data_IF_535012969724
#
_entry.id   IF_535012969724
#
_cell.length_a   1.000
_cell.length_b   1.000
_cell.length_c   1.000
_cell.angle_alpha   90.00
_cell.angle_beta   90.00
_cell.angle_gamma   90.00
#
_symmetry.space_group_name_H-M   'P 1'
#
loop_
_entity.id
_entity.type
_entity.pdbx_description
1 polymer ?
#
# COMPACT_ATOMS: atom_id res chain seq x y z
N UNK A 1 21.30 -15.74 21.50
CA UNK A 1 21.43 -16.26 20.31
C UNK A 1 20.13 -15.20 19.91
N UNK A 2 20.24 -13.73 19.59
CA UNK A 2 19.17 -13.23 19.31
C UNK A 2 19.46 -13.23 17.18
N UNK A 3 18.76 -13.54 16.79
CA UNK A 3 18.91 -13.68 15.30
C UNK A 3 17.59 -13.36 14.69
N UNK A 4 17.05 -11.97 14.72
CA UNK A 4 15.75 -11.87 14.57
C UNK A 4 16.50 -11.21 13.14
N UNK A 5 15.77 -11.53 12.01
CA UNK A 5 15.76 -10.21 10.68
C UNK A 5 15.23 -8.87 10.97
N UNK A 6 16.18 -8.25 9.70
CA UNK A 6 15.92 -6.98 9.95
C UNK A 6 14.51 -6.19 9.86
N UNK A 7 13.66 -7.29 8.70
CA UNK A 7 12.49 -7.20 8.29
C UNK A 7 11.32 -7.97 9.05
N UNK A 8 11.92 -8.51 10.35
CA UNK A 8 10.95 -8.58 11.88
C UNK A 8 10.36 -7.29 12.38
N UNK A 9 9.51 -6.72 11.56
CA UNK A 9 9.06 -5.26 12.39
C UNK A 9 8.41 -5.85 14.04
N UNK A 10 9.20 -5.15 14.88
CA UNK A 10 9.15 -5.74 16.20
C UNK A 10 8.86 -4.23 17.27
N UNK A 11 8.45 -2.65 16.42
CA UNK A 11 8.10 -1.87 16.25
C UNK A 11 6.83 -1.62 15.19
N UNK A 12 5.72 -0.65 16.19
CA UNK A 12 5.23 -0.06 14.94
C UNK A 12 5.54 0.54 13.74
N UNK A 13 5.69 0.64 12.91
CA UNK A 13 5.98 1.79 12.30
C UNK A 13 5.69 3.12 12.24
N UNK A 14 6.42 3.90 12.34
CA UNK A 14 6.77 5.46 12.36
C UNK A 14 5.46 6.17 12.03
N UNK A 15 4.72 6.98 12.99
CA UNK A 15 4.47 8.24 12.80
C UNK A 15 3.10 8.29 12.17
N UNK A 16 2.22 9.48 12.20
CA UNK A 16 0.69 9.63 11.36
C UNK A 16 1.55 9.88 10.47
N UNK A 17 0.85 9.21 8.81
CA UNK A 17 1.47 9.44 7.65
C UNK A 17 1.34 11.17 7.27
N UNK A 18 2.16 12.14 7.27
CA UNK A 18 1.79 13.54 6.77
C UNK A 18 1.77 13.37 5.55
N UNK A 19 0.99 14.06 4.79
CA UNK A 19 1.06 14.03 3.28
C UNK A 19 -0.23 14.62 2.89
N UNK A 20 -0.59 15.61 1.60
CA UNK A 20 -1.96 15.53 1.11
C UNK A 20 -2.31 14.35 -0.25
N UNK A 21 -0.57 13.75 -0.63
CA UNK A 21 -1.14 12.93 -1.89
C UNK A 21 -0.89 11.47 -1.34
N UNK A 22 -1.84 10.64 -1.40
CA UNK A 22 -2.16 9.23 -0.85
C UNK A 22 -2.32 8.16 -2.10
N UNK A 23 -1.76 7.09 -2.24
CA UNK A 23 -2.45 5.87 -2.82
C UNK A 23 -3.26 5.01 -1.92
N UNK A 24 -4.76 4.95 -2.03
CA UNK A 24 -5.56 3.74 -1.38
C UNK A 24 -5.13 2.62 -2.05
N UNK A 25 -5.03 1.40 -1.39
CA UNK A 25 -4.99 0.25 -1.86
C UNK A 25 -6.62 -0.50 -1.30
N UNK A 26 -6.64 -1.45 -1.78
CA UNK A 26 -7.92 -2.09 -1.41
C UNK A 26 -8.13 -3.38 -2.40
N UNK A 27 -8.70 -4.93 -2.00
CA UNK A 27 -8.92 -5.61 -2.33
C UNK A 27 -10.56 -5.71 -3.56
N UNK A 28 -10.03 -6.55 -4.93
CA UNK A 28 -10.96 -6.67 -5.43
C UNK A 28 -12.31 -6.94 -5.40
N UNK A 29 -13.46 -6.87 -6.03
CA UNK A 29 -14.55 -7.63 -5.72
C UNK A 29 -14.34 -9.00 -5.70
N UNK A 30 -14.97 -10.03 -4.31
CA UNK A 30 -14.82 -11.53 -4.59
C UNK A 30 -13.62 -11.81 -4.09
N UNK A 31 -12.19 -11.26 -4.12
CA UNK A 31 -10.99 -11.72 -3.23
C UNK A 31 -11.32 -12.62 -2.35
N UNK A 32 -10.95 -13.33 -2.30
CA UNK A 32 -10.67 -14.62 -0.88
C UNK A 32 -10.25 -13.90 0.39
N UNK A 33 -9.46 -12.85 0.04
CA UNK A 33 -8.82 -12.36 1.50
C UNK A 33 -9.85 -11.37 2.22
N UNK A 34 -10.91 -10.99 1.41
CA UNK A 34 -12.09 -10.05 2.17
C UNK A 34 -12.76 -10.82 3.36
N UNK A 35 -12.64 -12.18 3.11
CA UNK A 35 -13.17 -12.97 4.45
C UNK A 35 -12.26 -12.78 5.95
N UNK A 36 -10.99 -12.44 5.14
CA UNK A 36 -10.04 -12.24 6.89
C UNK A 36 -10.04 -10.38 7.08
N UNK A 37 -9.94 -9.52 6.01
CA UNK A 37 -9.53 -7.92 6.21
C UNK A 37 -11.01 -7.28 6.28
N UNK A 38 -12.66 -8.25 6.29
CA UNK A 38 -13.62 -7.46 5.69
C UNK A 38 -13.82 -6.96 4.48
N UNK A 39 -14.91 -6.55 4.01
CA UNK A 39 -15.12 -6.63 2.39
C UNK A 39 -14.78 -4.79 2.19
N UNK A 40 -14.89 -3.93 3.32
CA UNK A 40 -14.93 -2.89 2.94
C UNK A 40 -13.03 -2.39 3.50
N UNK A 41 -12.15 -3.39 3.39
CA UNK A 41 -11.09 -3.31 3.90
C UNK A 41 -10.27 -2.00 3.09
N UNK A 42 -9.99 -1.24 3.52
CA UNK A 42 -8.93 -0.44 2.58
C UNK A 42 -7.62 -0.01 3.68
N UNK A 43 -6.73 0.21 3.18
CA UNK A 43 -5.22 1.01 3.47
C UNK A 43 -5.12 2.24 2.74
N UNK A 44 -4.22 3.35 3.13
CA UNK A 44 -3.67 4.44 2.20
C UNK A 44 -2.50 4.92 3.08
N UNK A 45 -1.20 5.02 1.91
CA UNK A 45 0.00 5.48 2.20
C UNK A 45 -0.26 6.56 1.47
N UNK A 46 0.52 7.92 2.67
CA UNK A 46 0.42 9.35 2.23
C UNK A 46 2.12 9.49 1.94
N UNK A 47 2.17 10.73 1.29
CA UNK A 47 3.23 11.68 0.65
C UNK A 47 3.14 12.60 0.92
N UNK A 48 4.06 13.28 1.38
CA UNK A 48 3.89 14.95 1.27
C UNK A 48 4.00 15.36 -0.32
N UNK A 49 4.78 14.83 -1.29
CA UNK A 49 4.61 15.48 -2.93
C UNK A 49 3.75 14.13 -3.89
N UNK A 50 3.50 14.67 -4.95
CA UNK A 50 2.76 14.17 -5.76
C UNK A 50 3.31 13.19 -6.66
N UNK A 51 4.64 13.87 -6.83
CA UNK A 51 6.04 13.14 -7.65
C UNK A 51 6.17 11.67 -6.74
N UNK A 52 6.09 11.98 -5.62
CA UNK A 52 6.13 10.76 -4.67
C UNK A 52 5.32 9.27 -4.64
N UNK A 53 4.50 10.14 -4.76
CA UNK A 53 3.05 9.51 -4.76
C UNK A 53 3.07 8.63 -6.00
N UNK A 54 3.21 9.00 -7.09
CA UNK A 54 2.86 8.54 -8.63
C UNK A 54 4.56 7.53 -8.72
N UNK A 55 5.78 7.86 -8.24
CA UNK A 55 6.62 6.81 -7.97
C UNK A 55 6.62 5.57 -7.13
N UNK A 56 5.50 5.92 -6.12
CA UNK A 56 5.54 4.35 -5.04
C UNK A 56 3.96 4.17 -6.16
N UNK A 57 2.90 4.24 -6.71
CA UNK A 57 2.06 3.79 -7.29
C UNK A 57 2.56 3.09 -8.63
N UNK A 58 3.74 3.59 -9.37
CA UNK A 58 4.16 2.81 -10.34
C UNK A 58 4.72 1.83 -9.34
N UNK A 59 5.37 1.75 -8.63
CA UNK A 59 6.27 0.58 -8.11
C UNK A 59 5.68 -0.42 -7.18
N UNK A 60 4.83 -0.15 -6.57
CA UNK A 60 3.28 -1.06 -6.15
C UNK A 60 2.44 -1.90 -7.58
N UNK A 61 2.27 -1.11 -8.26
CA UNK A 61 1.71 -1.40 -9.57
C UNK A 61 2.84 -2.64 -10.21
N UNK A 62 3.84 -2.72 -10.01
CA UNK A 62 4.89 -3.45 -11.27
C UNK A 62 4.94 -4.67 -10.56
N UNK A 63 4.76 -5.64 -11.51
CA UNK A 63 4.99 -7.42 -11.58
C UNK A 63 6.80 -7.14 -10.78
N UNK A 64 6.66 -7.94 -9.60
CA UNK A 64 8.14 -7.75 -8.65
C UNK A 64 8.88 -8.61 -9.72
N UNK A 65 10.69 -8.61 -9.67
CA UNK A 65 11.59 -9.20 -10.49
C UNK A 65 11.13 -10.58 -10.45
N UNK A 66 11.07 -11.31 -8.95
CA UNK A 66 10.94 -12.22 -8.38
C UNK A 66 10.26 -13.35 -9.00
N UNK A 67 8.81 -12.52 -8.99
CA UNK A 67 7.68 -12.55 -9.34
C UNK A 67 7.02 -13.83 -10.64
N UNK A 68 6.43 -14.66 -10.86
CA UNK A 68 6.48 -15.76 -12.11
C UNK A 68 5.77 -14.47 -13.29
N UNK A 69 5.93 -15.01 -14.52
CA UNK A 69 5.48 -14.26 -15.94
C UNK A 69 3.82 -14.39 -15.91
N UNK A 70 3.21 -14.33 -14.34
CA UNK A 70 1.69 -14.32 -14.50
C UNK A 70 1.10 -14.41 -12.98
N UNK A 71 1.97 -14.03 -12.55
CA UNK A 71 1.49 -13.47 -11.42
C UNK A 71 1.43 -12.02 -11.24
N UNK A 72 0.43 -11.36 -11.27
CA UNK A 72 -0.23 -9.90 -10.90
C UNK A 72 -0.75 -9.64 -9.59
N UNK A 73 -0.06 -8.44 -9.21
CA UNK A 73 -0.66 -8.06 -8.04
C UNK A 73 -1.78 -7.72 -7.96
N UNK A 74 -2.91 -8.65 -7.09
CA UNK A 74 -4.35 -8.42 -6.88
C UNK A 74 -4.99 -7.27 -6.71
N UNK A 75 -4.67 -6.57 -5.15
CA UNK A 75 -4.72 -5.18 -4.86
C UNK A 75 -4.68 -4.24 -5.96
N UNK A 76 -5.83 -3.51 -5.79
CA UNK A 76 -6.55 -2.54 -6.67
C UNK A 76 -5.40 -1.11 -5.72
N UNK A 77 -4.81 -0.14 -6.57
CA UNK A 77 -4.02 0.94 -6.39
C UNK A 77 -4.07 2.14 -6.89
N UNK A 78 -5.25 3.41 -6.23
CA UNK A 78 -5.43 4.53 -6.49
C UNK A 78 -4.84 5.64 -5.89
N UNK A 79 -4.47 6.43 -6.96
CA UNK A 79 -4.04 8.15 -6.48
C UNK A 79 -5.55 8.84 -6.12
N UNK A 80 -5.43 9.06 -4.68
CA UNK A 80 -6.01 9.81 -3.56
C UNK A 80 -5.44 11.30 -3.08
N UNK A 81 -6.09 12.52 -2.99
CA UNK A 81 -5.43 13.32 -2.89
C UNK A 81 -6.42 13.77 -1.09
N UNK A 82 -5.88 14.03 -0.09
CA UNK A 82 -7.01 14.72 1.01
C UNK A 82 -6.90 15.94 -0.17
N UNK A 83 -8.43 16.54 0.34
CA UNK A 83 -8.66 17.86 0.00
C UNK A 83 -8.64 18.61 1.05
N UNK A 84 -7.86 19.44 1.39
CA UNK A 84 -7.98 20.46 2.25
C UNK A 84 -9.25 21.76 2.00
N UNK A 85 -10.39 20.75 2.69
CA UNK A 85 -11.72 22.35 2.80
C UNK A 85 -10.56 23.16 3.24
N UNK A 86 -10.44 24.57 2.99
CA UNK A 86 -10.12 25.54 3.06
C UNK A 86 -10.62 26.19 4.54
#
# INVERSE_FOLDING_TARGET
MAISNPHNINEPAAETPVGTYGVRVSLPEGDPFTHLLADDWTTTHWFATAADRDKALHDMQRTHEFSRPHDKPTLIFEAVSRDTIA
#
